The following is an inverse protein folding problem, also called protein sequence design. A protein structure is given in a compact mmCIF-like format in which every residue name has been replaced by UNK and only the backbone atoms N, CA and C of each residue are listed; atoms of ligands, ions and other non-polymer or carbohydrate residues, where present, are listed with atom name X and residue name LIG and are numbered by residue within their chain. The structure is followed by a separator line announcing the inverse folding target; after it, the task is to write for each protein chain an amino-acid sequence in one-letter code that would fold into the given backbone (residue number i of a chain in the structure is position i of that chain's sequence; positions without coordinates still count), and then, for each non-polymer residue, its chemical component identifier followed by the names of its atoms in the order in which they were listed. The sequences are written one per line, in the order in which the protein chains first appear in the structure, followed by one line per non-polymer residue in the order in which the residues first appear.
data_IF_198657518186
#
_entry.id   IF_198657518186
#
_cell.length_a   1.000
_cell.length_b   1.000
_cell.length_c   1.000
_cell.angle_alpha   90.00
_cell.angle_beta   90.00
_cell.angle_gamma   90.00
#
_symmetry.space_group_name_H-M   'P 1'
#
loop_
_entity.id
_entity.type
_entity.pdbx_description
1 polymer ?
#
# COMPACT_ATOMS: atom_id res chain seq x y z
N UNK A 1 40.85 63.75 17.58
CA UNK A 1 39.77 64.33 17.63
C UNK A 1 38.43 63.73 17.36
N UNK A 2 37.90 63.54 17.94
CA UNK A 2 36.24 63.52 18.40
C UNK A 2 35.33 63.02 16.99
N UNK A 3 34.68 61.85 16.90
CA UNK A 3 33.46 61.63 16.93
C UNK A 3 32.19 61.94 15.89
N UNK A 4 31.60 61.89 15.25
CA UNK A 4 30.32 60.53 15.44
C UNK A 4 29.43 59.96 14.43
N UNK A 5 28.69 58.77 14.54
CA UNK A 5 27.44 58.18 14.13
C UNK A 5 26.76 58.51 12.56
N UNK A 6 25.87 57.78 12.03
CA UNK A 6 25.50 56.59 12.09
C UNK A 6 24.81 56.33 10.63
N UNK A 7 24.60 55.20 10.10
CA UNK A 7 23.63 54.53 9.32
C UNK A 7 23.87 53.07 9.50
N UNK A 8 23.00 52.24 9.18
CA UNK A 8 23.04 50.87 8.92
C UNK A 8 22.40 50.41 7.78
N UNK A 9 23.57 49.57 7.37
CA UNK A 9 22.60 48.03 6.70
C UNK A 9 23.47 46.93 5.60
N UNK A 10 22.63 46.04 6.67
CA UNK A 10 23.61 44.35 6.08
C UNK A 10 22.92 44.24 4.67
N UNK A 11 23.57 43.60 3.45
CA UNK A 11 23.00 42.85 2.16
C UNK A 11 23.89 41.82 2.51
N UNK A 12 23.07 40.51 2.81
CA UNK A 12 23.39 39.11 2.57
C UNK A 12 23.07 38.89 0.98
N UNK A 13 23.58 38.55 0.29
CA UNK A 13 22.76 37.83 -1.07
C UNK A 13 22.11 36.14 -0.36
N UNK A 14 21.03 36.48 -0.73
CA UNK A 14 20.11 35.00 -1.63
C UNK A 14 20.03 34.81 -2.50
N UNK A 15 19.97 33.16 -2.86
CA UNK A 15 20.28 33.28 -4.32
C UNK A 15 18.77 32.47 -4.07
N UNK A 16 17.52 32.88 -4.88
CA UNK A 16 16.58 32.18 -4.67
C UNK A 16 16.23 30.92 -5.77
N UNK A 17 16.38 29.75 -5.91
CA UNK A 17 16.60 28.41 -6.57
C UNK A 17 14.91 28.25 -5.81
N UNK A 18 13.67 28.22 -5.96
CA UNK A 18 12.36 27.93 -5.80
C UNK A 18 12.14 26.74 -6.79
N UNK A 19 12.82 25.42 -6.26
CA UNK A 19 12.17 23.82 -6.50
C UNK A 19 11.02 23.73 -5.30
N UNK A 20 9.84 24.06 -5.82
CA UNK A 20 9.18 23.72 -4.68
C UNK A 20 7.97 22.60 -5.59
N UNK A 21 8.06 21.33 -5.19
CA UNK A 21 7.59 19.97 -5.95
C UNK A 21 7.55 19.33 -4.20
N UNK A 22 6.25 18.69 -4.06
CA UNK A 22 5.73 17.93 -3.10
C UNK A 22 6.37 17.11 -1.90
N UNK A 23 5.48 17.00 -0.93
CA UNK A 23 5.46 16.44 0.15
C UNK A 23 4.46 16.28 1.07
N UNK A 24 3.16 15.40 0.29
CA UNK A 24 1.85 15.10 0.18
C UNK A 24 2.06 14.19 2.06
N UNK A 25 0.98 14.16 3.07
CA UNK A 25 0.62 13.77 4.32
C UNK A 25 0.42 12.22 4.04
N UNK A 26 1.20 11.22 5.04
CA UNK A 26 0.47 10.36 5.96
C UNK A 26 1.15 10.22 6.96
N UNK A 27 1.28 10.24 8.46
CA UNK A 27 1.67 9.25 9.24
C UNK A 27 1.63 8.10 9.27
N UNK A 28 2.10 7.18 8.80
CA UNK A 28 1.87 5.55 9.06
C UNK A 28 1.96 4.71 8.17
N UNK A 29 3.40 4.35 7.87
CA UNK A 29 4.01 3.40 6.87
C UNK A 29 4.01 3.82 5.09
N UNK A 30 4.05 5.27 5.31
CA UNK A 30 3.39 5.27 3.35
C UNK A 30 5.30 5.60 2.96
N UNK A 31 6.65 5.48 4.25
CA UNK A 31 7.73 5.16 3.51
C UNK A 31 8.33 3.93 3.69
N UNK A 32 7.67 2.78 2.96
CA UNK A 32 8.50 1.91 2.43
C UNK A 32 9.35 2.18 1.53
N UNK A 33 10.90 2.70 1.77
CA UNK A 33 11.77 3.40 1.26
C UNK A 33 11.73 2.78 -0.61
N UNK A 34 11.33 4.34 -0.91
CA UNK A 34 11.94 4.50 -2.67
C UNK A 34 12.70 5.61 -2.10
N UNK A 35 13.68 5.90 -1.79
CA UNK A 35 14.63 6.89 -2.22
C UNK A 35 14.90 7.03 -3.46
N UNK A 36 14.52 7.88 -4.41
CA UNK A 36 14.63 7.87 -5.90
C UNK A 36 16.20 7.89 -5.64
N UNK A 37 16.95 7.66 -6.17
CA UNK A 37 18.16 7.80 -6.90
C UNK A 37 18.12 7.90 -8.00
N UNK A 38 18.43 9.44 -8.53
CA UNK A 38 18.46 9.69 -9.86
C UNK A 38 19.88 9.01 -10.15
N UNK A 39 19.31 8.36 -11.19
CA UNK A 39 19.95 8.00 -12.17
C UNK A 39 19.57 6.53 -12.89
N UNK A 40 18.45 5.99 -13.17
CA UNK A 40 18.07 5.14 -14.28
C UNK A 40 16.60 5.33 -15.27
N UNK A 41 16.71 5.63 -16.25
CA UNK A 41 15.74 5.23 -17.25
C UNK A 41 14.41 4.07 -16.94
N UNK A 42 13.29 4.26 -16.99
CA UNK A 42 11.94 4.07 -17.38
C UNK A 42 11.91 2.62 -16.85
N UNK A 43 10.92 2.09 -16.05
CA UNK A 43 10.23 0.61 -15.51
C UNK A 43 9.34 1.71 -14.74
N UNK A 44 7.81 2.07 -15.06
CA UNK A 44 6.38 2.66 -13.89
C UNK A 44 6.24 0.77 -13.59
N UNK A 45 7.05 0.40 -12.17
CA UNK A 45 6.37 -0.68 -11.63
C UNK A 45 5.62 0.00 -10.12
N UNK A 46 4.75 0.39 -10.63
CA UNK A 46 3.98 1.41 -8.51
C UNK A 46 3.47 0.13 -8.20
N UNK A 47 4.96 -0.61 -7.32
CA UNK A 47 4.15 -1.28 -5.99
C UNK A 47 3.94 0.63 -4.74
N UNK A 48 2.77 0.92 -4.72
CA UNK A 48 2.17 1.57 -3.50
C UNK A 48 1.53 0.50 -3.04
N UNK A 49 1.83 0.74 -1.48
CA UNK A 49 1.26 0.17 -0.14
C UNK A 49 -0.10 -0.06 -0.70
N UNK A 50 -0.68 -1.45 0.03
CA UNK A 50 -2.19 -1.81 0.13
C UNK A 50 -3.02 -1.18 0.10
N UNK A 51 -2.81 -0.43 1.60
CA UNK A 51 -3.93 0.91 1.68
C UNK A 51 -4.35 1.87 0.90
N UNK A 52 -3.06 2.29 0.12
CA UNK A 52 -3.49 3.70 -0.36
C UNK A 52 -4.76 2.78 -2.04
N UNK A 53 -4.53 1.54 -2.16
CA UNK A 53 -4.72 1.21 -3.50
C UNK A 53 -6.34 0.56 -3.04
N UNK A 54 -6.47 -0.29 -1.83
CA UNK A 54 -7.54 -0.82 -1.09
C UNK A 54 -8.71 0.47 -0.65
N UNK A 55 -7.87 1.65 -0.23
CA UNK A 55 -8.97 2.88 -0.30
C UNK A 55 -9.56 3.53 -1.38
N UNK A 56 -8.34 3.54 -2.61
CA UNK A 56 -8.71 3.75 -3.69
C UNK A 56 -9.79 3.15 -4.66
N UNK A 57 -9.44 1.48 -4.69
CA UNK A 57 -10.82 0.83 -4.71
C UNK A 57 -11.61 0.90 -4.51
N UNK A 58 -11.93 1.38 -3.02
CA UNK A 58 -13.14 1.41 -2.11
C UNK A 58 -13.90 2.37 -2.33
N UNK A 59 -13.39 3.49 -2.50
CA UNK A 59 -13.87 4.81 -3.02
C UNK A 59 -14.20 5.52 -4.80
N UNK A 60 -13.65 4.62 -5.44
CA UNK A 60 -13.74 4.73 -6.86
C UNK A 60 -14.97 4.15 -7.70
N UNK A 61 -16.22 5.05 -7.65
CA UNK A 61 -17.56 4.74 -8.89
C UNK A 61 -16.79 3.70 -9.70
N UNK A 62 -15.48 3.11 -10.35
CA UNK A 62 -15.44 2.67 -10.90
C UNK A 62 -14.35 1.81 -10.75
N UNK A 63 -14.49 -0.04 -10.31
CA UNK A 63 -13.86 -0.77 -10.00
C UNK A 63 -12.67 -1.21 -11.05
N UNK A 64 -11.39 -1.41 -10.09
CA UNK A 64 -10.03 -1.07 -10.63
C UNK A 64 -9.77 -2.62 -11.13
N UNK A 65 -9.94 -3.24 -12.13
CA UNK A 65 -10.03 -4.68 -13.13
C UNK A 65 -8.00 -5.25 -12.50
N UNK A 66 -6.92 -4.24 -12.90
CA UNK A 66 -5.87 -4.47 -12.65
C UNK A 66 -5.79 -4.92 -11.07
N UNK A 67 -6.41 -4.63 -10.05
CA UNK A 67 -6.12 -4.78 -8.67
C UNK A 67 -7.08 -6.19 -8.40
N UNK A 68 -8.61 -6.22 -9.00
CA UNK A 68 -8.86 -7.52 -9.39
C UNK A 68 -8.08 -8.88 -9.50
N UNK A 69 -7.49 -8.33 -10.59
CA UNK A 69 -6.44 -9.36 -11.14
C UNK A 69 -5.62 -10.26 -10.09
N UNK A 70 -5.01 -8.94 -9.39
CA UNK A 70 -3.59 -9.12 -8.13
C UNK A 70 -4.34 -10.07 -7.35
N UNK A 71 -5.19 -9.36 -6.80
CA UNK A 71 -6.55 -9.96 -5.27
C UNK A 71 -6.99 -11.06 -5.77
N UNK A 72 -7.08 -11.78 -7.02
CA UNK A 72 -7.56 -12.91 -7.48
C UNK A 72 -6.48 -13.92 -7.63
N UNK A 73 -5.46 -13.38 -8.13
CA UNK A 73 -4.14 -14.29 -8.33
C UNK A 73 -3.35 -14.74 -7.56
N UNK A 74 -3.02 -13.57 -6.22
CA UNK A 74 -2.36 -13.54 -5.00
C UNK A 74 -0.93 -13.66 -5.47
N UNK A 75 -0.35 -12.98 -6.55
CA UNK A 75 0.95 -12.91 -6.65
C UNK A 75 0.88 -11.98 -7.92
N UNK A 76 1.94 -10.62 -7.99
CA UNK A 76 1.99 -9.53 -8.95
C UNK A 76 2.84 -10.42 -10.53
N UNK A 77 3.66 -11.05 -9.83
CA UNK A 77 4.70 -12.08 -10.96
C UNK A 77 3.43 -12.85 -12.01
N UNK A 78 2.22 -13.25 -11.00
CA UNK A 78 1.72 -14.73 -11.94
C UNK A 78 0.61 -13.69 -12.52
N UNK A 79 0.11 -12.45 -11.99
CA UNK A 79 -0.59 -11.33 -12.52
C UNK A 79 0.19 -10.89 -13.76
N UNK A 80 1.23 -10.85 -13.86
CA UNK A 80 1.96 -10.27 -15.21
C UNK A 80 2.36 -11.45 -16.44
N UNK A 81 2.44 -12.22 -15.58
CA UNK A 81 2.40 -14.20 -16.64
C UNK A 81 1.27 -14.27 -17.33
N UNK A 82 -0.01 -14.05 -16.87
CA UNK A 82 -1.53 -13.94 -17.19
C UNK A 82 -1.89 -13.21 -18.08
N UNK A 83 -1.65 -11.85 -18.17
CA UNK A 83 -1.52 -11.10 -19.04
C UNK A 83 -0.96 -10.94 -20.57
N UNK A 84 0.34 -11.70 -20.44
CA UNK A 84 1.13 -12.04 -21.38
C UNK A 84 0.75 -13.50 -22.03
N UNK A 85 -0.23 -14.28 -21.58
CA UNK A 85 -1.02 -15.55 -21.87
C UNK A 85 -1.39 -15.49 -23.34
N UNK A 86 -1.75 -16.51 -24.24
CA UNK A 86 -3.10 -16.69 -24.55
C UNK A 86 -4.03 -17.46 -24.14
N UNK A 87 -5.30 -17.28 -24.81
CA UNK A 87 -6.44 -17.06 -23.46
C UNK A 87 -7.06 -18.79 -23.05
N UNK A 88 -6.24 -19.72 -24.15
CA UNK A 88 -6.14 -21.09 -23.77
C UNK A 88 -5.44 -21.47 -22.23
N UNK A 89 -3.87 -20.46 -22.54
CA UNK A 89 -2.89 -21.12 -21.58
C UNK A 89 -3.76 -20.29 -20.25
N UNK A 90 -4.23 -19.45 -20.38
CA UNK A 90 -4.98 -18.48 -19.19
C UNK A 90 -5.67 -19.57 -18.61
N UNK A 91 -6.71 -20.35 -19.10
CA UNK A 91 -7.94 -21.01 -18.67
C UNK A 91 -7.19 -22.04 -18.23
N UNK A 92 -6.04 -22.83 -18.29
CA UNK A 92 -5.47 -24.12 -17.86
C UNK A 92 -4.57 -23.64 -16.68
N UNK A 93 -4.28 -22.07 -16.41
CA UNK A 93 -3.62 -21.78 -15.36
C UNK A 93 -5.09 -21.41 -14.53
N UNK A 94 -5.69 -20.97 -15.05
CA UNK A 94 -6.96 -20.40 -13.97
C UNK A 94 -7.89 -22.04 -13.61
N UNK A 95 -7.90 -22.81 -14.47
CA UNK A 95 -8.58 -24.57 -13.46
C UNK A 95 -7.56 -24.55 -12.60
N UNK A 96 -6.10 -24.73 -13.03
CA UNK A 96 -5.19 -25.12 -11.75
C UNK A 96 -5.40 -24.19 -10.70
N UNK A 97 -5.81 -23.18 -10.23
CA UNK A 97 -6.54 -22.10 -9.63
C UNK A 97 -7.49 -22.68 -8.86
N UNK A 98 -8.90 -22.49 -9.46
CA UNK A 98 -9.86 -22.97 -9.20
C UNK A 98 -10.11 -24.33 -8.60
N UNK A 99 -9.19 -25.01 -8.40
CA UNK A 99 -8.81 -26.31 -7.73
C UNK A 99 -8.25 -26.52 -6.26
N UNK A 100 -7.20 -25.44 -6.12
CA UNK A 100 -6.90 -24.74 -4.96
C UNK A 100 -8.07 -23.89 -4.10
N UNK A 101 -8.83 -22.91 -4.79
CA UNK A 101 -10.33 -22.38 -4.40
C UNK A 101 -10.72 -22.97 -4.02
N UNK A 102 -11.64 -24.70 -4.22
CA UNK A 102 -12.28 -25.30 -3.98
C UNK A 102 -11.71 -26.07 -2.84
N UNK A 103 -12.49 -25.76 -1.50
CA UNK A 103 -11.76 -26.30 -0.45
C UNK A 103 -13.11 -27.40 -0.59
N UNK A 104 -13.95 -27.40 -0.54
CA UNK A 104 -15.47 -28.48 -0.73
C UNK A 104 -15.04 -29.71 -1.13
N UNK A 105 -14.33 -29.46 -2.39
CA UNK A 105 -13.68 -30.33 -3.46
C UNK A 105 -14.86 -30.64 -4.41
N UNK A 106 -15.92 -30.00 -4.41
CA UNK A 106 -17.08 -30.41 -4.96
C UNK A 106 -17.15 -29.64 -6.56
N UNK A 107 -16.25 -28.73 -6.68
CA UNK A 107 -16.14 -28.45 -8.25
C UNK A 107 -17.08 -26.80 -8.14
N UNK A 108 -17.41 -26.43 -7.44
CA UNK A 108 -18.37 -25.50 -6.96
C UNK A 108 -17.44 -24.41 -6.26
N UNK A 109 -17.44 -23.16 -6.47
CA UNK A 109 -17.04 -22.26 -5.53
C UNK A 109 -17.89 -21.23 -4.74
N UNK A 110 -18.29 -21.81 -3.56
CA UNK A 110 -19.48 -20.63 -2.92
C UNK A 110 -18.71 -19.42 -2.37
N UNK A 111 -19.31 -18.52 -1.94
CA UNK A 111 -18.91 -17.18 -1.29
C UNK A 111 -18.18 -17.13 -0.18
N UNK A 112 -17.85 -17.81 0.25
CA UNK A 112 -16.93 -18.07 1.40
C UNK A 112 -15.74 -18.76 1.21
N UNK A 113 -15.52 -19.63 0.38
CA UNK A 113 -14.42 -20.01 -0.20
C UNK A 113 -13.76 -19.12 -1.43
N UNK A 114 -14.79 -18.18 -2.22
CA UNK A 114 -14.22 -16.91 -2.88
C UNK A 114 -13.41 -15.83 -1.84
N UNK A 115 -14.44 -15.78 -1.14
CA UNK A 115 -13.84 -14.60 0.48
C UNK A 115 -12.39 -15.35 0.66
N UNK A 116 -12.24 -16.68 1.73
CA UNK A 116 -10.98 -17.08 2.15
C UNK A 116 -10.48 -16.98 0.64
N UNK A 117 -10.36 -16.90 -0.30
CA UNK A 117 -9.17 -17.28 -1.33
C UNK A 117 -8.83 -16.01 -1.54
N UNK A 118 -9.92 -14.77 -1.72
CA UNK A 118 -9.20 -13.38 -1.40
C UNK A 118 -8.34 -12.79 -0.55
N UNK A 119 -9.15 -12.98 0.56
CA UNK A 119 -7.95 -12.58 1.89
C UNK A 119 -6.66 -13.62 2.14
N UNK A 120 -6.69 -14.60 1.45
CA UNK A 120 -5.45 -15.22 1.43
C UNK A 120 -4.45 -15.03 0.39
N UNK A 121 -5.19 -14.46 -0.82
CA UNK A 121 -4.01 -13.71 -1.84
C UNK A 121 -3.51 -12.52 -1.62
N UNK A 122 -4.29 -11.43 -0.81
CA UNK A 122 -3.75 -10.56 -0.40
C UNK A 122 -2.42 -10.80 0.84
N UNK A 123 -2.56 -11.67 1.62
CA UNK A 123 -1.67 -11.83 2.47
C UNK A 123 -0.18 -12.99 1.78
N UNK A 124 -0.66 -12.93 0.35
CA UNK A 124 0.33 -13.93 -0.28
C UNK A 124 1.21 -12.96 -1.06
N UNK A 125 0.43 -11.39 -1.89
CA UNK A 125 0.63 -10.48 -2.23
C UNK A 125 1.72 -10.06 -1.32
N UNK A 126 1.35 -9.25 -0.53
CA UNK A 126 2.02 -8.92 0.69
C UNK A 126 3.69 -9.47 1.33
N UNK A 127 3.40 -10.99 1.39
CA UNK A 127 4.59 -11.77 1.63
C UNK A 127 5.52 -11.81 0.35
N UNK A 128 4.76 -11.47 -0.69
CA UNK A 128 5.85 -12.06 -2.51
C UNK A 128 6.37 -10.60 -1.67
N UNK A 129 5.64 -9.73 -1.74
CA UNK A 129 6.64 -8.10 -1.67
C UNK A 129 7.56 -7.89 -0.42
N UNK A 130 6.97 -8.55 0.64
CA UNK A 130 8.06 -8.36 1.67
C UNK A 130 9.88 -9.07 1.24
N UNK A 131 9.62 -10.57 0.65
CA UNK A 131 10.57 -11.25 -0.08
C UNK A 131 11.61 -10.88 -0.53
N UNK A 132 10.59 -10.07 -1.39
CA UNK A 132 11.39 -9.57 -2.80
C UNK A 132 12.15 -8.12 -1.81
N UNK A 133 12.02 -7.05 -1.13
CA UNK A 133 12.66 -6.63 -0.46
C UNK A 133 13.75 -7.26 0.56
N UNK A 134 13.55 -8.13 1.41
CA UNK A 134 14.08 -8.80 2.13
C UNK A 134 15.43 -9.60 1.40
N UNK A 135 15.10 -10.18 -0.12
CA UNK A 135 16.18 -10.03 -1.16
C UNK A 135 17.05 -8.79 -1.30
N UNK A 136 16.62 -7.98 -1.24
CA UNK A 136 17.72 -6.29 -1.84
C UNK A 136 17.97 -6.20 -0.67
N UNK A 137 17.58 -6.08 1.07
CA UNK A 137 18.37 -5.71 2.15
C UNK A 137 19.42 -6.46 2.42
N UNK A 138 19.34 -8.31 2.23
CA UNK A 138 20.36 -8.88 2.44
C UNK A 138 21.29 -8.93 1.61
N UNK A 139 21.88 -7.49 1.83
CA UNK A 139 23.32 -7.53 1.23
C UNK A 139 24.66 -8.30 1.13
N UNK A 140 24.56 -9.27 2.66
CA UNK A 140 25.91 -10.38 3.26
C UNK A 140 25.06 -11.56 2.85
N UNK A 141 24.02 -11.99 2.55
CA UNK A 141 23.50 -13.31 2.13
C UNK A 141 23.06 -14.38 3.43
N UNK A 142 23.39 -13.72 4.42
CA UNK A 142 23.59 -14.82 5.70
C UNK A 142 21.66 -14.91 5.95
N UNK A 143 20.62 -14.56 5.39
CA UNK A 143 18.94 -15.00 5.25
C UNK A 143 18.60 -14.17 7.26
N UNK A 144 18.74 -12.96 7.19
CA UNK A 144 18.51 -12.78 7.98
C UNK A 144 19.00 -10.65 8.02
N UNK A 145 18.12 -10.01 8.33
CA UNK A 145 18.18 -8.57 8.23
C UNK A 145 18.57 -7.84 10.01
N UNK A 146 20.03 -7.55 9.53
CA UNK A 146 20.12 -6.69 10.95
C UNK A 146 19.72 -5.42 10.70
N UNK A 147 19.62 -4.72 12.07
CA UNK A 147 19.37 -3.47 12.04
C UNK A 147 20.12 -2.41 11.08
N UNK A 148 21.67 -2.71 10.97
CA UNK A 148 22.83 -2.12 10.27
C UNK A 148 22.38 -1.91 8.87
N UNK A 149 21.55 -3.05 8.08
CA UNK A 149 21.18 -3.28 6.70
C UNK A 149 19.95 -2.60 6.21
N UNK A 150 19.04 -3.01 7.46
CA UNK A 150 17.86 -2.39 7.44
C UNK A 150 17.74 -0.74 7.24
N UNK A 151 18.65 0.06 8.15
CA UNK A 151 18.73 1.39 7.97
C UNK A 151 19.69 1.79 6.66
N UNK A 152 20.62 1.15 6.24
CA UNK A 152 21.43 1.41 5.01
C UNK A 152 20.54 1.70 3.80
N UNK A 153 19.72 0.46 3.72
CA UNK A 153 19.04 0.48 2.95
C UNK A 153 17.61 1.71 2.94
N UNK A 154 17.34 1.82 4.29
CA UNK A 154 16.31 2.69 4.29
C UNK A 154 16.55 4.23 4.68
N UNK A 155 17.73 4.35 4.88
CA UNK A 155 17.82 5.37 5.24
C UNK A 155 19.71 6.29 4.89
N UNK A 156 19.84 5.36 3.98
CA UNK A 156 21.29 5.18 3.31
C UNK A 156 22.45 5.59 4.42
N UNK A 157 23.84 5.80 3.53
CA UNK A 157 24.91 5.80 4.41
C UNK A 157 25.39 7.14 5.26
N UNK A 158 24.60 7.87 4.67
CA UNK A 158 24.74 9.55 4.84
C UNK A 158 24.12 9.61 6.59
N UNK A 159 23.11 8.98 6.77
CA UNK A 159 22.05 9.36 8.06
C UNK A 159 22.48 8.22 9.23
N UNK A 160 23.62 6.89 8.56
CA UNK A 160 23.92 6.19 9.09
C UNK A 160 25.04 7.55 9.71
N UNK A 161 26.09 8.29 9.16
CA UNK A 161 26.67 9.11 9.64
C UNK A 161 25.83 10.32 10.87
N UNK A 162 25.00 10.86 10.32
CA UNK A 162 24.16 11.39 11.24
C UNK A 162 23.42 10.93 12.95
N UNK A 163 23.51 9.64 12.39
CA UNK A 163 23.43 8.88 14.01
C UNK A 163 24.42 8.92 15.16
N UNK A 164 25.75 10.24 14.77
CA UNK A 164 26.72 10.43 15.68
C UNK A 164 26.31 12.02 15.98
N UNK A 165 25.33 12.59 15.09
CA UNK A 165 24.95 14.10 15.59
C UNK A 165 23.60 14.41 15.10
N UNK A 166 22.46 13.30 15.97
CA UNK A 166 21.30 13.46 15.83
C UNK A 166 20.74 14.67 16.10
N UNK A 167 21.93 15.82 17.06
CA UNK A 167 20.98 17.05 17.60
C UNK A 167 20.68 18.05 16.33
N UNK A 168 20.87 18.14 15.17
CA UNK A 168 20.79 18.84 13.60
C UNK A 168 19.83 18.05 12.89
N UNK A 169 19.62 16.75 13.09
CA UNK A 169 18.95 16.35 11.77
C UNK A 169 17.07 16.64 12.09
N UNK A 170 16.02 16.11 10.96
CA UNK A 170 14.99 16.57 10.86
C UNK A 170 14.28 15.81 12.33
N UNK A 171 13.25 16.21 12.74
CA UNK A 171 12.02 16.02 13.75
C UNK A 171 11.76 14.73 13.68
N UNK A 172 11.38 14.90 12.14
CA UNK A 172 10.19 13.38 11.45
C UNK A 172 11.03 12.60 11.37
N UNK A 173 12.32 12.52 10.98
CA UNK A 173 13.24 11.29 10.55
C UNK A 173 13.69 10.92 11.72
N UNK A 174 13.71 11.34 13.23
CA UNK A 174 14.26 10.94 14.62
C UNK A 174 12.67 10.82 14.97
N UNK A 175 12.06 10.47 14.78
CA UNK A 175 10.62 10.30 15.65
C UNK A 175 9.96 8.79 14.12
N UNK A 176 10.27 8.99 12.93
CA UNK A 176 10.56 7.23 12.18
C UNK A 176 11.57 6.36 12.94
N UNK A 177 12.68 7.14 13.05
CA UNK A 177 13.81 5.69 13.25
C UNK A 177 13.33 4.99 14.42
N UNK A 178 13.09 6.12 15.44
CA UNK A 178 12.83 5.56 16.59
C UNK A 178 11.27 4.70 16.53
N UNK A 179 10.36 4.64 15.77
CA UNK A 179 9.32 3.94 15.51
C UNK A 179 9.36 2.61 15.17
N UNK A 180 10.64 2.86 13.77
CA UNK A 180 10.97 1.36 13.02
C UNK A 180 12.06 0.76 14.08
N UNK A 181 12.70 1.36 15.30
CA UNK A 181 13.28 0.36 15.95
C UNK A 181 12.26 -0.14 16.98
N UNK A 182 11.78 0.47 17.60
CA UNK A 182 11.00 -0.35 18.47
C UNK A 182 9.64 -1.55 17.64
N UNK A 183 9.43 -0.99 17.23
CA UNK A 183 8.83 -2.30 15.70
C UNK A 183 9.71 -2.91 15.53
N UNK A 184 11.32 -2.85 15.23
CA UNK A 184 11.96 -4.37 14.91
C UNK A 184 12.44 -4.80 15.81
N UNK A 185 12.74 -4.62 17.39
CA UNK A 185 12.54 -5.54 18.88
C UNK A 185 11.49 -5.56 19.29
N UNK A 186 10.35 -5.31 18.39
CA UNK A 186 8.92 -6.27 18.59
C UNK A 186 8.45 -7.28 17.94
N UNK A 187 8.95 -7.40 16.53
CA UNK A 187 8.77 -8.54 15.64
C UNK A 187 9.77 -9.37 15.92
N UNK A 188 11.00 -8.99 16.25
CA UNK A 188 12.09 -9.92 16.59
C UNK A 188 11.99 -11.01 18.21
N UNK A 189 11.44 -11.79 17.90
CA UNK A 189 10.73 -13.01 18.60
C UNK A 189 11.88 -13.32 19.33
N UNK A 190 12.49 -14.22 19.03
CA UNK A 190 13.69 -14.55 19.41
C UNK A 190 15.09 -13.83 20.17
N UNK A 191 14.63 -12.35 19.97
CA UNK A 191 16.03 -11.56 20.68
C UNK A 191 17.51 -11.66 20.44
N UNK A 192 17.65 -12.07 18.28
CA UNK A 192 19.05 -12.21 18.56
C UNK A 192 19.55 -10.95 17.91
N UNK A 193 18.28 -9.78 17.40
CA UNK A 193 18.88 -8.60 16.79
C UNK A 193 19.17 -8.65 15.27
N UNK A 194 18.62 -9.79 15.16
CA UNK A 194 18.42 -10.20 13.56
C UNK A 194 16.64 -10.36 13.55
N UNK A 195 16.30 -9.62 12.06
CA UNK A 195 15.32 -10.62 11.43
C UNK A 195 14.95 -11.47 10.54
N UNK A 196 14.66 -12.32 10.88
CA UNK A 196 14.38 -13.87 9.43
C UNK A 196 12.87 -13.36 8.82
N UNK A 197 12.80 -14.58 7.63
CA UNK A 197 11.93 -13.15 6.77
C UNK A 197 10.73 -13.44 7.14
N UNK A 198 10.05 -14.13 8.67
CA UNK A 198 9.20 -14.50 8.46
C UNK A 198 9.04 -13.29 9.75
N UNK A 199 9.96 -12.81 10.56
CA UNK A 199 9.67 -11.48 11.10
C UNK A 199 9.53 -10.62 10.59
N UNK A 200 10.74 -10.47 8.92
CA UNK A 200 10.44 -9.20 8.57
C UNK A 200 9.14 -9.09 7.22
N UNK A 201 8.91 -10.42 7.53
CA UNK A 201 7.39 -10.01 6.73
C UNK A 201 6.45 -9.16 7.55
N UNK A 202 6.45 -9.86 8.87
CA UNK A 202 5.64 -8.43 9.73
C UNK A 202 6.37 -7.38 9.90
N UNK A 203 7.32 -7.44 9.94
CA UNK A 203 8.08 -5.63 9.96
C UNK A 203 7.70 -4.85 8.53
N UNK A 204 7.54 -5.19 7.60
CA UNK A 204 6.87 -4.72 6.37
C UNK A 204 5.55 -4.40 6.20
N UNK A 205 4.64 -5.66 7.09
CA UNK A 205 3.34 -5.06 6.83
C UNK A 205 2.98 -5.29 8.49
N UNK A 206 3.24 -4.65 9.14
CA UNK A 206 2.84 -4.56 10.92
C UNK A 206 1.27 -4.53 10.85
N UNK A 207 0.34 -3.75 9.67
CA UNK A 207 -0.66 -3.80 10.12
C UNK A 207 -1.88 -4.89 9.59
N UNK A 208 -0.96 -6.29 9.12
CA UNK A 208 -2.00 -7.21 8.96
C UNK A 208 -1.53 -8.27 10.35
N UNK A 209 -1.06 -7.89 11.68
CA UNK A 209 -0.52 -8.20 12.71
C UNK A 209 -1.12 -7.93 14.00
N UNK A 210 -2.33 -8.40 14.03
CA UNK A 210 -2.89 -7.94 15.48
C UNK A 210 -2.68 -7.92 16.79
N UNK A 211 -1.41 -8.31 16.79
CA UNK A 211 -0.20 -8.38 17.84
C UNK A 211 0.46 -7.28 18.21
N UNK A 212 0.49 -6.45 16.98
CA UNK A 212 1.42 -5.26 16.55
C UNK A 212 0.51 -4.23 17.08
N UNK A 213 -1.05 -4.17 16.93
CA UNK A 213 -1.87 -3.00 16.76
C UNK A 213 -1.87 -2.43 18.41
N UNK A 214 -1.14 -2.47 19.66
CA UNK A 214 -1.48 -1.58 20.73
C UNK A 214 0.06 -0.61 20.16
N UNK A 215 1.25 -1.23 19.86
CA UNK A 215 2.28 -1.15 19.36
C UNK A 215 1.88 0.42 18.39
N UNK A 216 1.72 0.18 17.12
CA UNK A 216 1.43 0.85 15.81
C UNK A 216 0.30 2.17 16.50
N UNK A 217 -0.88 1.63 17.67
CA UNK A 217 -1.79 2.36 18.36
C UNK A 217 -0.84 3.52 18.79
N UNK A 218 -0.12 3.48 20.34
CA UNK A 218 0.79 4.32 20.69
C UNK A 218 1.35 4.84 19.45
N UNK A 219 2.03 4.51 18.38
CA UNK A 219 3.30 5.48 17.78
C UNK A 219 2.23 6.44 16.85
N UNK A 220 1.26 5.96 16.42
CA UNK A 220 -0.07 7.18 16.14
C UNK A 220 0.15 7.91 17.03
N UNK A 221 -0.93 7.93 17.98
CA UNK A 221 -1.37 8.83 19.30
C UNK A 221 0.09 9.99 19.62
N UNK A 222 1.13 9.36 19.75
CA UNK A 222 2.72 9.82 19.99
C UNK A 222 3.09 10.82 18.81
N UNK A 223 2.66 10.99 17.75
CA UNK A 223 3.18 11.71 16.23
C UNK A 223 1.90 12.67 16.07
N UNK A 224 0.61 12.14 16.27
CA UNK A 224 -0.65 12.85 16.01
C UNK A 224 -1.34 13.82 16.69
N UNK A 225 -1.52 12.89 18.29
CA UNK A 225 -2.53 13.86 18.86
C UNK A 225 -1.73 14.75 20.19
N UNK A 226 -1.95 15.92 19.32
CA UNK A 226 -1.46 17.02 20.02
C UNK A 226 -1.77 18.03 21.48
N UNK A 227 -3.17 17.55 21.63
CA UNK A 227 -4.25 17.62 22.99
C UNK A 227 -3.60 16.64 23.80
N UNK A 228 -3.29 15.43 23.78
CA UNK A 228 -2.99 14.32 24.38
C UNK A 228 -4.42 13.84 25.11
N UNK A 229 -5.04 13.66 24.35
CA UNK A 229 -6.36 13.33 24.85
C UNK A 229 -6.93 11.36 24.28
N UNK A 230 -5.68 11.20 24.29
CA UNK A 230 -5.79 9.51 23.49
C UNK A 230 -6.82 9.36 22.53
N UNK A 231 -7.14 10.36 21.49
CA UNK A 231 -8.15 10.74 20.93
C UNK A 231 -7.56 11.57 19.39
N UNK A 232 -7.91 11.06 18.08
CA UNK A 232 -7.47 11.96 16.49
C UNK A 232 -8.62 12.87 16.49
N UNK A 233 -8.87 13.78 16.99
CA UNK A 233 -9.79 14.64 16.13
C UNK A 233 -9.49 15.09 15.03
N UNK A 234 -10.58 15.77 13.47
CA UNK A 234 -10.14 15.96 12.20
C UNK A 234 -8.97 16.84 12.26
N UNK A 235 -8.63 17.83 12.69
CA UNK A 235 -7.34 18.29 12.46
C UNK A 235 -6.14 18.16 12.78
N UNK A 236 -6.16 16.84 13.87
CA UNK A 236 -4.75 15.53 14.44
C UNK A 236 -4.69 14.98 12.91
N UNK A 237 -5.73 14.60 12.53
CA UNK A 237 -6.24 13.40 11.18
C UNK A 237 -5.41 13.83 9.84
N UNK A 238 -5.66 15.05 9.41
CA UNK A 238 -5.18 16.12 8.21
C UNK A 238 -3.52 16.32 8.68
N UNK A 239 -3.36 16.23 9.90
CA UNK A 239 -2.04 16.62 10.40
C UNK A 239 -1.73 18.10 10.22
N UNK A 240 -0.24 18.03 9.93
CA UNK A 240 0.16 19.75 9.53
C UNK A 240 -0.24 20.28 8.14
N UNK A 241 -0.25 19.15 7.08
CA UNK A 241 -1.24 19.29 5.57
C UNK A 241 -2.10 19.66 5.61
N UNK A 242 -3.12 19.42 6.44
CA UNK A 242 -4.34 19.83 6.03
C UNK A 242 -4.21 21.22 5.68
N UNK A 243 -3.50 22.14 6.28
CA UNK A 243 -3.55 23.48 5.72
C UNK A 243 -2.85 23.83 4.49
N UNK A 244 -2.80 22.78 3.51
CA UNK A 244 -1.88 22.93 1.68
C UNK A 244 -2.97 22.37 0.99
N UNK A 245 -4.44 21.51 1.23
CA UNK A 245 -4.91 20.89 0.65
C UNK A 245 -6.41 21.19 0.29
N UNK A 246 -6.41 21.18 -1.49
CA UNK A 246 -7.88 21.63 -1.64
C UNK A 246 -9.21 21.67 -1.29
N UNK A 247 -9.62 22.28 -1.70
CA UNK A 247 -11.45 22.06 -0.53
C UNK A 247 -11.75 20.81 -1.21
N UNK A 248 -11.75 20.60 -2.33
CA UNK A 248 -11.91 18.86 -2.52
C UNK A 248 -11.35 17.75 -2.14
N UNK A 249 -10.21 18.00 -1.87
CA UNK A 249 -9.52 17.12 -0.90
C UNK A 249 -9.82 17.12 0.69
N UNK A 250 -10.09 18.12 0.83
CA UNK A 250 -10.59 18.62 2.43
C UNK A 250 -12.23 17.64 2.50
N UNK A 251 -12.83 17.97 1.88
CA UNK A 251 -13.87 17.18 1.82
C UNK A 251 -14.26 15.48 1.65
N UNK A 252 -13.10 15.26 0.92
CA UNK A 252 -12.76 13.59 0.54
C UNK A 252 -12.47 13.01 1.88
N UNK A 253 -11.31 13.85 2.75
CA UNK A 253 -10.47 13.46 3.48
C UNK A 253 -11.55 13.31 5.19
N UNK A 254 -12.53 14.67 4.85
CA UNK A 254 -13.73 14.55 5.61
C UNK A 254 -14.72 13.45 5.67
N UNK A 255 -15.31 13.27 4.52
CA UNK A 255 -15.94 12.00 3.87
C UNK A 255 -15.19 10.67 4.98
N UNK A 256 -13.99 10.35 4.37
CA UNK A 256 -13.18 9.07 5.15
C UNK A 256 -13.09 9.28 6.44
N UNK A 257 -12.83 10.51 7.00
CA UNK A 257 -12.84 10.43 9.25
C UNK A 257 -14.36 10.43 9.46
N UNK A 258 -15.38 10.76 8.68
CA UNK A 258 -16.76 10.42 8.93
C UNK A 258 -17.13 9.09 9.13
N UNK A 259 -16.29 8.50 8.04
CA UNK A 259 -16.73 6.55 7.94
C UNK A 259 -16.22 6.02 8.94
N UNK A 260 -14.76 6.47 10.01
CA UNK A 260 -13.98 5.61 10.61
C UNK A 260 -14.75 6.44 11.88
N UNK A 261 -15.67 7.63 12.06
CA UNK A 261 -16.46 7.50 13.21
C UNK A 261 -17.54 7.43 13.55
N UNK A 262 -17.02 5.85 13.90
CA UNK A 262 -18.47 4.71 14.16
C UNK A 262 -19.83 5.88 15.20
N UNK A 263 -19.00 6.56 16.23
CA UNK A 263 -20.02 6.92 17.21
C UNK A 263 -20.42 8.11 17.20
N UNK A 264 -20.03 8.65 15.91
CA UNK A 264 -20.06 10.59 15.24
C UNK A 264 -19.55 11.42 16.64
N UNK A 265 -18.85 11.40 17.48
CA UNK A 265 -18.62 12.44 18.57
C UNK A 265 -17.52 13.19 17.83
N UNK A 266 -17.22 13.38 16.80
CA UNK A 266 -15.85 13.86 15.56
C UNK A 266 -14.56 13.54 16.39
N UNK A 267 -14.44 12.43 16.89
CA UNK A 267 -12.74 11.93 17.00
C UNK A 267 -13.01 10.55 16.96
N UNK A 268 -11.42 10.31 16.59
CA UNK A 268 -11.10 9.08 16.32
C UNK A 268 -10.94 8.10 17.58
N UNK A 269 -11.09 6.84 18.65
CA UNK A 269 -10.74 7.01 19.28
C UNK A 269 -10.14 5.23 19.27
N UNK A 270 -9.38 5.14 20.11
CA UNK A 270 -8.47 3.58 19.86
C UNK A 270 -8.72 2.16 19.26
N UNK A 271 -9.99 2.29 19.20
CA UNK A 271 -10.85 0.70 18.60
C UNK A 271 -11.24 1.43 16.49
N UNK A 272 -11.33 2.82 16.76
CA UNK A 272 -11.54 3.36 15.93
C UNK A 272 -10.47 3.49 15.00
N UNK A 273 -9.22 3.96 15.12
CA UNK A 273 -7.89 4.13 14.90
C UNK A 273 -7.23 3.04 14.66
N UNK A 274 -7.57 1.75 15.13
CA UNK A 274 -6.86 0.27 14.77
C UNK A 274 -8.02 -0.13 13.92
N UNK A 275 -8.71 0.22 13.54
CA UNK A 275 -10.30 -0.24 12.44
C UNK A 275 -9.64 0.70 11.22
N UNK A 276 -9.01 1.94 11.31
CA UNK A 276 -8.68 2.85 10.09
C UNK A 276 -7.15 2.31 9.71
N UNK A 277 -6.82 1.83 10.51
CA UNK A 277 -5.45 1.53 10.41
C UNK A 277 -4.96 -0.08 9.29
N UNK A 278 -5.99 -1.31 10.18
CA UNK A 278 -6.22 -2.50 9.63
C UNK A 278 -6.66 -2.48 8.22
N UNK A 279 -6.15 -3.15 7.35
CA UNK A 279 -6.60 -3.22 6.14
C UNK A 279 -7.95 -4.18 6.40
N UNK A 280 -9.17 -3.74 5.74
CA UNK A 280 -10.36 -4.01 5.67
C UNK A 280 -10.69 -5.48 4.70
N UNK A 281 -9.52 -6.49 4.51
CA UNK A 281 -9.64 -7.62 3.59
C UNK A 281 -10.58 -8.15 3.18
N UNK A 282 -11.52 -8.86 4.29
CA UNK A 282 -12.38 -9.47 4.68
C UNK A 282 -13.95 -8.55 3.77
N UNK A 283 -14.20 -6.85 4.34
CA UNK A 283 -15.13 -6.50 3.44
C UNK A 283 -14.68 -6.10 2.01
N UNK A 284 -13.50 -6.19 1.73
CA UNK A 284 -13.23 -5.78 0.31
C UNK A 284 -13.55 -7.11 -0.51
N UNK A 285 -13.00 -8.60 0.16
CA UNK A 285 -13.09 -9.91 -0.45
C UNK A 285 -14.84 -10.08 -0.54
N UNK A 286 -15.33 -9.59 0.69
CA UNK A 286 -16.85 -9.92 0.62
C UNK A 286 -17.57 -9.17 -0.74
N UNK A 287 -16.79 -7.70 -0.95
CA UNK A 287 -17.71 -6.67 -2.58
C UNK A 287 -16.90 -7.20 -3.26
N UNK A 288 -15.83 -7.69 -3.67
CA UNK A 288 -15.40 -8.23 -4.52
C UNK A 288 -16.03 -9.90 -5.30
N UNK A 289 -16.15 -10.62 -4.22
CA UNK A 289 -16.78 -11.95 -4.05
C UNK A 289 -18.43 -11.56 -4.42
N UNK A 290 -19.16 -10.49 -4.04
CA UNK A 290 -20.43 -9.83 -4.50
C UNK A 290 -20.41 -9.72 -6.15
N UNK A 291 -19.12 -8.83 -6.45
CA UNK A 291 -18.87 -8.52 -8.19
C UNK A 291 -19.16 -9.96 -9.15
N UNK A 292 -18.08 -10.05 -8.37
CA UNK A 292 -18.15 -11.89 -9.31
C UNK A 292 -18.64 -12.30 -9.40
N UNK A 293 -19.53 -12.96 -8.73
CA UNK A 293 -20.92 -13.42 -8.52
C UNK A 293 -22.04 -12.91 -9.23
N UNK A 294 -22.14 -11.48 -9.24
CA UNK A 294 -23.45 -11.17 -9.82
C UNK A 294 -22.91 -11.16 -11.69
N UNK A 295 -21.68 -11.16 -11.72
CA UNK A 295 -21.11 -11.05 -13.56
C UNK A 295 -20.95 -12.69 -14.30
N UNK A 296 -20.75 -13.82 -13.04
CA UNK A 296 -20.38 -14.67 -13.55
C UNK A 296 -21.33 -16.13 -12.77
N UNK A 297 -22.27 -15.84 -12.61
CA UNK A 297 -23.41 -16.75 -11.48
C UNK A 297 -24.41 -16.93 -12.98
N UNK A 298 -24.41 -17.42 -13.90
CA UNK A 298 -25.27 -17.26 -15.04
C UNK A 298 -26.53 -17.78 -14.87
N UNK A 299 -26.63 -19.38 -14.02
CA UNK A 299 -27.42 -19.69 -13.25
C UNK A 299 -27.81 -19.63 -12.23
N UNK A 300 -27.64 -18.67 -11.63
CA UNK A 300 -28.15 -17.73 -10.51
C UNK A 300 -28.61 -18.96 -9.15
N UNK A 301 -27.55 -20.06 -8.98
CA UNK A 301 -27.72 -21.14 -8.11
C UNK A 301 -27.16 -20.30 -6.88
N UNK A 302 -26.31 -19.43 -6.84
CA UNK A 302 -25.64 -18.95 -5.86
C UNK A 302 -24.15 -19.61 -5.48
N UNK A 303 -24.29 -20.39 -6.51
CA UNK A 303 -22.11 -21.03 -6.75
C UNK A 303 -21.76 -20.54 -8.20
N UNK A 304 -20.81 -20.64 -8.13
CA UNK A 304 -19.93 -20.63 -9.37
C UNK A 304 -19.26 -21.62 -9.57
N UNK A 305 -19.79 -22.19 -10.62
CA UNK A 305 -19.22 -23.75 -11.62
C UNK A 305 -18.30 -23.45 -12.34
N UNK A 306 -16.88 -24.34 -12.21
CA UNK A 306 -15.38 -23.99 -12.84
C UNK A 306 -16.24 -23.41 -14.58
N UNK A 307 -17.19 -24.04 -15.13
CA UNK A 307 -17.44 -23.85 -16.29
C UNK A 307 -17.88 -22.50 -16.65
N UNK A 308 -18.69 -22.03 -15.78
CA UNK A 308 -18.97 -20.50 -15.47
C UNK A 308 -17.93 -19.75 -15.14
N UNK A 309 -16.52 -19.94 -14.33
CA UNK A 309 -15.37 -19.43 -14.34
C UNK A 309 -14.92 -19.45 -15.50
N UNK A 310 -14.52 -20.17 -15.64
CA UNK A 310 -13.94 -20.21 -17.39
C UNK A 310 -14.36 -19.88 -18.52
N UNK A 311 -15.74 -19.74 -18.38
CA UNK A 311 -16.49 -19.13 -19.66
C UNK A 311 -16.18 -17.17 -19.07
N UNK A 312 -16.32 -17.10 -18.41
CA UNK A 312 -16.43 -15.31 -17.91
C UNK A 312 -14.72 -15.25 -17.00
N UNK A 313 -13.49 -16.07 -17.77
CA UNK A 313 -12.23 -15.88 -17.83
C UNK A 313 -11.55 -13.89 -17.48
N UNK A 314 -12.26 -13.62 -17.86
CA UNK A 314 -11.78 -12.27 -18.06
C UNK A 314 -11.96 -11.55 -17.26
N UNK A 315 -13.17 -11.71 -16.18
CA UNK A 315 -14.01 -10.96 -15.16
C UNK A 315 -12.83 -11.49 -14.12
N UNK A 316 -12.18 -12.59 -14.02
CA UNK A 316 -11.14 -12.94 -13.12
C UNK A 316 -10.33 -12.66 -13.01
N UNK A 317 -9.22 -13.01 -14.45
CA UNK A 317 -7.89 -12.91 -15.14
C UNK A 317 -7.54 -11.88 -16.24
N UNK A 318 -8.51 -11.06 -16.68
CA UNK A 318 -8.43 -10.60 -17.97
C UNK A 318 -7.84 -9.32 -18.08
N UNK A 319 -7.03 -8.88 -18.20
CA UNK A 319 -6.15 -7.11 -18.21
C UNK A 319 -7.61 -6.71 -19.55
N UNK A 320 -7.44 -5.39 -18.88
CA UNK A 320 -8.17 -4.49 -19.90
C UNK A 320 -7.23 -4.02 -21.13
N UNK A 321 -5.68 -4.52 -21.30
CA UNK A 321 -4.77 -4.65 -22.05
C UNK A 321 -5.71 -4.89 -23.57
N UNK A 322 -6.08 -6.41 -22.81
CA UNK A 322 -6.55 -7.21 -24.38
C UNK A 322 -8.10 -6.38 -24.49
N UNK A 323 -8.62 -5.91 -23.64
CA UNK A 323 -9.35 -5.08 -24.97
C UNK A 323 -9.34 -3.87 -25.26
N UNK A 324 -8.28 -3.17 -25.06
CA UNK A 324 -7.75 -2.14 -25.84
C UNK A 324 -6.82 -2.34 -26.62
N UNK A 325 -6.19 -3.62 -27.33
CA UNK A 325 -5.77 -3.52 -28.64
C UNK A 325 -6.19 -4.07 -29.55
N UNK A 326 -7.36 -4.81 -29.32
CA UNK A 326 -8.65 -5.22 -30.40
C UNK A 326 -9.01 -4.31 -31.44
N UNK A 327 -9.46 -2.94 -30.84
CA UNK A 327 -9.75 -1.59 -31.72
C UNK A 327 -8.83 -0.82 -32.46
N UNK A 328 -7.56 -0.61 -32.21
CA UNK A 328 -6.95 -0.44 -33.02
C UNK A 328 -6.45 -0.91 -34.21
N UNK A 329 -6.69 -2.26 -34.78
CA UNK A 329 -7.17 -2.76 -36.38
C UNK A 329 -7.80 -2.11 -37.29
N UNK A 330 -8.59 -1.50 -36.58
CA UNK A 330 -9.90 -0.99 -37.86
C UNK A 330 -9.63 0.56 -38.06
N UNK A 331 -8.98 1.05 -38.03
CA UNK A 331 -8.57 2.66 -38.51
C UNK A 331 -8.14 2.62 -40.19
N UNK A 332 -7.68 1.59 -40.28
CA UNK A 332 -7.29 1.49 -41.90
C UNK A 332 -7.73 0.95 -42.97
N UNK A 333 -9.13 0.57 -42.63
CA UNK A 333 -10.29 0.36 -43.79
C UNK A 333 -10.96 1.48 -44.65
N UNK A 334 -10.44 2.83 -44.38
CA UNK A 334 -10.96 3.46 -45.10
C UNK A 334 -10.20 4.69 -45.38
N UNK A 335 -8.93 4.20 -46.50
CA UNK A 335 -8.64 4.99 -47.38
C UNK A 335 -7.96 4.17 -48.55
N UNK A 336 -9.20 3.21 -49.06
CA UNK A 336 -9.03 3.18 -50.76
C UNK A 336 -10.25 2.99 -51.26
N UNK A 337 -10.97 4.28 -51.48
CA UNK A 337 -11.88 4.31 -52.76
C UNK A 337 -12.59 5.86 -52.83
N UNK A 338 -11.84 6.58 -53.85
CA UNK A 338 -12.07 7.64 -54.46
C UNK A 338 -11.42 9.11 -54.29
#
# INVERSE_FOLDING_TARGET
MRVTNIIFNWLTGYVIVLCSMTCWGAVMHKNFHSHDTLNSKSDEGKHATNREEYQAHMNSDEHRTNFDHEAILGSAKISEEFDALPPEQSKERLQALLNVMDTSRDKFIDRSELIQWIVHSFQMLSAEEANEKFDETDENDDKHISWNEYILESYGSEELSLQSNWADSDENIRIEFEQDQELFRAVDANNDGLLNRQEFSKFTNPEEHQDLSALLLKQILRSKDTDNDDALNFKEFLSEKGSQMSKEALISQKDEFDEYDMNKDGKLTGDEIIYWMFPQNEKIAEEETTHLFAQCDDNHDDLLSFDEILDHHEIFVGSEATNYGEHLHNIHEFTDEL
#
